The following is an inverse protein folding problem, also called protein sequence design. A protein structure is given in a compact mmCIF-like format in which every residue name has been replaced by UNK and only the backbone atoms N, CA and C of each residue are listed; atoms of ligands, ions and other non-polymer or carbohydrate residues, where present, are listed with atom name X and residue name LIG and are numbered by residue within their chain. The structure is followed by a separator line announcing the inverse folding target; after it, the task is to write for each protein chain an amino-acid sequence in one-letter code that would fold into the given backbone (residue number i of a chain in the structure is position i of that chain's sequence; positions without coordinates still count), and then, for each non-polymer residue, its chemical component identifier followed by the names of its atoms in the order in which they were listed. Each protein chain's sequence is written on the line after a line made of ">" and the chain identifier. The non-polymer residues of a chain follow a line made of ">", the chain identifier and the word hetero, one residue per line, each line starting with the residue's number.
data_IF_130217214913
#
_entry.id   IF_130217214913
#
_cell.length_a   1.000
_cell.length_b   1.000
_cell.length_c   1.000
_cell.angle_alpha   90.00
_cell.angle_beta   90.00
_cell.angle_gamma   90.00
#
_symmetry.space_group_name_H-M   'P 1'
#
loop_
_entity.id
_entity.type
_entity.pdbx_description
1 polymer ?
#
# COMPACT_ATOMS: atom_id res chain seq x y z
N UNK A 1 12.13 53.83 23.82
CA UNK A 1 13.22 53.34 22.85
C UNK A 1 12.93 51.96 22.46
N UNK A 2 11.77 52.04 21.24
CA UNK A 2 11.41 50.46 20.71
C UNK A 2 13.19 50.02 19.64
N UNK A 3 13.79 49.07 19.99
CA UNK A 3 15.02 48.29 19.58
C UNK A 3 14.57 46.75 19.03
N UNK A 4 14.35 46.48 17.84
CA UNK A 4 14.57 45.43 17.20
C UNK A 4 13.78 44.03 17.08
N UNK A 5 13.31 43.65 16.59
CA UNK A 5 12.37 42.76 16.03
C UNK A 5 12.82 42.47 14.82
N UNK A 6 13.87 42.59 14.31
CA UNK A 6 14.19 42.75 12.78
C UNK A 6 15.54 41.79 12.52
N UNK A 7 15.27 40.00 13.48
CA UNK A 7 16.28 39.26 13.31
C UNK A 7 16.10 37.57 12.69
N UNK A 8 15.07 37.66 11.97
CA UNK A 8 14.62 36.47 11.32
C UNK A 8 14.17 36.39 10.01
N UNK A 9 14.60 37.37 9.56
CA UNK A 9 14.28 37.17 7.76
C UNK A 9 15.80 36.89 6.93
N UNK A 10 16.61 35.87 7.62
CA UNK A 10 17.82 35.43 7.06
C UNK A 10 17.69 34.38 6.75
N UNK A 11 16.64 33.24 6.43
CA UNK A 11 16.97 31.70 6.56
C UNK A 11 16.27 31.84 5.30
N UNK A 12 17.22 31.82 3.59
CA UNK A 12 16.34 31.15 2.47
C UNK A 12 16.49 29.78 2.12
N UNK A 13 15.01 28.99 2.89
CA UNK A 13 15.06 27.68 2.60
C UNK A 13 15.46 27.32 1.25
N UNK A 14 17.17 26.07 1.59
CA UNK A 14 17.96 26.03 0.83
C UNK A 14 17.43 25.27 0.07
N UNK A 15 16.85 25.32 -1.68
CA UNK A 15 16.96 24.29 -2.74
C UNK A 15 16.12 22.43 -2.37
N UNK A 16 15.55 22.91 -1.23
CA UNK A 16 14.40 21.56 -1.56
C UNK A 16 12.37 22.14 -1.16
N UNK A 17 12.69 22.83 -1.26
CA UNK A 17 11.13 23.61 -1.47
C UNK A 17 10.22 22.70 -2.56
N UNK A 18 9.26 21.94 -1.99
CA UNK A 18 8.34 20.95 -3.72
C UNK A 18 8.04 22.90 -4.29
N UNK A 19 8.45 22.32 -5.96
CA UNK A 19 8.18 23.05 -6.82
C UNK A 19 6.39 23.08 -6.68
N UNK A 20 5.69 22.28 -5.94
CA UNK A 20 3.98 22.14 -6.15
C UNK A 20 3.31 23.17 -5.24
N UNK A 21 2.46 23.88 -5.72
CA UNK A 21 1.43 25.23 -4.97
C UNK A 21 0.85 24.22 -3.77
N UNK A 22 0.81 22.72 -3.81
CA UNK A 22 0.69 21.61 -2.50
C UNK A 22 0.95 22.50 -1.12
N UNK A 23 -0.23 22.29 -0.22
CA UNK A 23 -0.08 22.49 1.05
C UNK A 23 0.74 20.84 1.84
N UNK A 24 2.06 21.63 2.27
CA UNK A 24 2.97 20.49 2.62
C UNK A 24 2.02 19.28 3.30
N UNK A 25 0.81 19.12 3.76
CA UNK A 25 0.44 17.85 4.22
C UNK A 25 -1.17 17.68 3.51
N UNK A 26 -1.42 18.42 2.07
CA UNK A 26 -2.33 17.95 1.11
C UNK A 26 -2.10 16.54 0.33
N UNK A 27 -1.41 15.87 0.86
CA UNK A 27 -1.05 14.00 0.01
C UNK A 27 -1.77 13.31 1.23
N UNK A 28 -2.79 12.48 0.04
CA UNK A 28 -3.32 11.30 0.45
C UNK A 28 -2.36 9.92 0.42
N UNK A 29 -2.33 8.84 1.11
CA UNK A 29 -1.94 7.77 1.12
C UNK A 29 -2.04 6.94 0.12
N UNK A 30 -1.19 6.75 -0.67
CA UNK A 30 -0.93 6.34 -1.87
C UNK A 30 -1.23 4.52 -1.62
N UNK A 31 -1.95 3.98 -2.60
CA UNK A 31 -2.27 2.24 -2.41
C UNK A 31 -1.14 1.55 -2.88
N UNK A 32 -1.01 0.54 -2.47
CA UNK A 32 0.54 -0.43 -2.69
C UNK A 32 0.41 -1.64 -3.21
N UNK A 33 0.51 -1.96 -4.57
CA UNK A 33 0.60 -2.83 -5.13
C UNK A 33 1.63 -3.63 -5.35
N UNK A 34 1.24 -5.26 -5.00
CA UNK A 34 2.13 -6.16 -4.90
C UNK A 34 1.64 -7.38 -6.05
N UNK A 35 2.50 -7.69 -7.26
CA UNK A 35 1.98 -8.54 -8.31
C UNK A 35 2.76 -10.18 -8.08
N UNK A 36 3.55 -9.98 -6.92
CA UNK A 36 3.59 -12.05 -6.50
C UNK A 36 3.52 -11.42 -5.09
N UNK A 37 2.04 -11.49 -4.39
CA UNK A 37 1.86 -11.72 -3.38
C UNK A 37 1.99 -12.58 -2.38
N UNK A 38 2.73 -13.74 -3.11
CA UNK A 38 2.42 -15.13 -1.98
C UNK A 38 1.97 -15.68 -0.99
N UNK A 39 2.87 -15.64 0.35
CA UNK A 39 2.53 -15.15 1.28
C UNK A 39 1.13 -14.63 2.35
N UNK A 40 1.30 -13.16 1.54
CA UNK A 40 0.37 -11.53 2.13
C UNK A 40 0.80 -11.10 2.66
N UNK A 41 2.38 -11.23 3.17
CA UNK A 41 3.03 -10.10 4.37
C UNK A 41 3.19 -8.57 3.75
N UNK A 42 2.80 -8.31 2.42
CA UNK A 42 2.91 -7.36 1.71
C UNK A 42 1.51 -6.57 2.58
N UNK A 43 0.67 -6.70 2.07
CA UNK A 43 -0.53 -6.42 2.34
C UNK A 43 -0.98 -6.55 3.62
N UNK A 44 -0.39 -7.19 4.67
CA UNK A 44 -0.51 -7.12 5.76
C UNK A 44 0.02 -5.93 6.44
N UNK A 45 1.08 -5.74 5.97
CA UNK A 45 2.31 -4.54 6.56
C UNK A 45 1.56 -3.36 6.08
N UNK A 46 1.32 -3.32 4.60
CA UNK A 46 0.32 -1.73 4.28
C UNK A 46 -0.84 -1.92 5.36
N UNK A 47 -1.53 -2.56 5.15
CA UNK A 47 -2.49 -2.59 6.68
C UNK A 47 -2.55 -2.16 7.68
N UNK A 48 -1.24 -2.98 8.33
CA UNK A 48 -0.61 -2.01 9.64
C UNK A 48 -0.22 -1.00 9.66
N UNK A 49 0.20 -0.07 8.15
CA UNK A 49 0.39 0.91 8.20
C UNK A 49 -0.65 1.98 7.74
N UNK A 50 -1.78 1.46 7.74
CA UNK A 50 -2.77 2.00 7.33
C UNK A 50 -2.99 2.08 5.89
N UNK A 51 -2.53 1.71 5.01
CA UNK A 51 -2.42 2.26 3.29
C UNK A 51 -3.32 0.90 2.80
N UNK A 52 -3.72 1.45 1.83
CA UNK A 52 -4.68 0.22 0.94
C UNK A 52 -3.62 -0.42 0.23
N UNK A 53 -4.04 -1.55 -0.13
CA UNK A 53 -3.31 -2.57 -0.89
C UNK A 53 -4.41 -3.77 -2.10
N UNK A 54 -3.50 -3.88 -2.95
CA UNK A 54 -3.90 -4.32 -4.28
C UNK A 54 -2.63 -5.90 -4.29
N UNK A 55 -2.87 -6.98 -4.01
CA UNK A 55 -1.75 -8.20 -4.64
C UNK A 55 -2.53 -9.32 -5.59
N UNK A 56 -1.54 -9.79 -6.52
CA UNK A 56 -1.88 -10.41 -7.15
C UNK A 56 -1.07 -11.71 -6.75
N UNK A 57 -1.71 -13.42 -6.73
CA UNK A 57 -0.84 -14.32 -7.08
C UNK A 57 -1.79 -15.26 -7.70
N UNK A 58 -0.36 -16.12 -8.34
CA UNK A 58 -1.09 -17.43 -9.45
C UNK A 58 -1.68 -18.31 -9.00
N UNK A 59 -0.61 -19.00 -7.48
CA UNK A 59 -0.36 -20.32 -6.73
C UNK A 59 -2.02 -19.69 -6.29
N UNK A 60 -3.37 -20.84 -5.85
CA UNK A 60 -4.04 -20.92 -5.13
C UNK A 60 -3.93 -21.24 -3.93
N UNK A 61 -2.79 -21.80 -3.57
CA UNK A 61 -2.41 -22.38 -2.54
C UNK A 61 -1.87 -21.23 -1.38
N UNK A 62 -1.40 -20.55 -2.14
CA UNK A 62 -0.45 -18.87 -1.47
C UNK A 62 -1.56 -18.07 -1.57
N UNK A 63 -2.35 -18.14 -2.51
CA UNK A 63 -3.90 -17.02 -2.17
C UNK A 63 -4.51 -17.46 -1.33
N UNK A 64 -5.02 -18.62 -0.86
CA UNK A 64 -5.51 -19.12 0.21
C UNK A 64 -4.90 -18.73 1.12
N UNK A 65 -3.70 -19.34 1.62
CA UNK A 65 -2.78 -18.84 2.81
C UNK A 65 -2.46 -16.99 3.30
N UNK A 66 -2.53 -16.38 2.08
CA UNK A 66 -3.10 -14.74 2.02
C UNK A 66 -3.52 -14.42 2.30
N UNK A 67 -4.81 -14.57 1.98
CA UNK A 67 -6.22 -14.37 2.19
C UNK A 67 -6.57 -14.31 3.85
N UNK A 68 -6.21 -16.10 4.68
CA UNK A 68 -6.04 -16.47 5.72
C UNK A 68 -5.49 -15.09 6.94
N UNK A 69 -4.22 -14.84 6.45
CA UNK A 69 -3.28 -14.36 6.86
C UNK A 69 -4.02 -12.49 7.11
N UNK A 70 -4.65 -12.01 6.30
CA UNK A 70 -5.09 -11.05 5.52
C UNK A 70 -6.15 -10.62 6.64
N UNK A 71 -7.14 -11.47 6.46
CA UNK A 71 -8.18 -11.82 7.48
C UNK A 71 -7.86 -11.60 8.77
N UNK A 72 -6.90 -12.42 9.23
CA UNK A 72 -6.36 -12.48 10.69
C UNK A 72 -5.55 -11.41 11.54
N UNK A 73 -4.66 -10.35 10.38
CA UNK A 73 -4.72 -9.23 10.96
C UNK A 73 -5.53 -8.40 10.80
N UNK A 74 -6.69 -8.26 9.52
CA UNK A 74 -7.56 -7.38 9.79
C UNK A 74 -8.65 -7.21 11.10
N UNK A 75 -8.83 -8.37 11.69
CA UNK A 75 -9.70 -8.87 12.18
C UNK A 75 -8.83 -7.94 13.65
N UNK A 76 -7.76 -8.62 13.87
CA UNK A 76 -7.17 -7.77 15.22
C UNK A 76 -6.75 -6.36 15.18
N UNK A 77 -6.22 -5.70 14.28
CA UNK A 77 -6.90 -4.57 14.12
C UNK A 77 -7.92 -3.99 14.43
N UNK A 78 -9.44 -4.37 13.88
CA UNK A 78 -10.38 -3.75 14.33
C UNK A 78 -10.61 -4.17 15.94
N UNK A 79 -10.28 -5.12 16.57
CA UNK A 79 -10.08 -5.31 17.93
C UNK A 79 -9.54 -3.93 18.55
N UNK A 80 -8.45 -3.65 18.47
CA UNK A 80 -7.62 -2.65 19.15
C UNK A 80 -7.80 -1.40 18.20
N UNK A 81 -8.25 -0.69 17.40
CA UNK A 81 -8.41 0.29 16.62
C UNK A 81 -9.25 0.06 15.49
N UNK A 82 -10.81 1.15 16.41
CA UNK A 82 -11.78 0.30 15.36
C UNK A 82 -11.60 1.93 14.04
N UNK A 83 -11.23 2.76 14.78
CA UNK A 83 -11.09 4.01 13.56
C UNK A 83 -10.60 3.59 12.38
N UNK A 84 -9.83 2.72 12.07
CA UNK A 84 -9.15 2.52 10.71
C UNK A 84 -9.61 1.86 10.04
N UNK A 85 -11.03 2.08 9.20
CA UNK A 85 -11.96 1.69 8.07
C UNK A 85 -11.58 1.67 7.12
N UNK A 86 -10.34 2.88 6.75
CA UNK A 86 -10.14 2.74 4.93
C UNK A 86 -8.89 2.06 4.62
N UNK A 87 -7.87 1.03 5.56
CA UNK A 87 -7.37 0.44 4.93
C UNK A 87 -7.95 -1.21 4.34
N UNK A 88 -8.31 -0.48 3.21
CA UNK A 88 -8.48 -1.99 2.45
C UNK A 88 -7.86 -2.86 1.11
N UNK A 89 -7.69 -4.37 1.67
CA UNK A 89 -6.96 -4.98 1.12
C UNK A 89 -7.33 -5.77 0.18
N UNK A 90 -7.08 -5.70 -1.38
CA UNK A 90 -8.08 -6.57 -2.35
C UNK A 90 -6.64 -7.93 -2.77
N UNK A 91 -6.98 -8.82 -2.32
CA UNK A 91 -6.10 -10.25 -2.95
C UNK A 91 -6.86 -10.41 -4.04
N UNK A 92 -6.30 -10.76 -5.32
CA UNK A 92 -6.77 -11.13 -6.62
C UNK A 92 -6.20 -12.56 -7.28
N UNK A 93 -6.57 -13.64 -7.40
CA UNK A 93 -6.20 -14.49 -8.27
C UNK A 93 -6.45 -14.55 -9.88
N UNK A 94 -4.93 -15.00 -10.21
CA UNK A 94 -4.73 -14.97 -11.66
C UNK A 94 -5.73 -15.79 -12.09
N UNK A 95 -7.31 -15.41 -12.48
CA UNK A 95 -7.63 -16.75 -13.19
C UNK A 95 -7.03 -17.15 -14.86
N UNK A 96 -6.88 -18.41 -14.82
CA UNK A 96 -6.17 -19.55 -15.27
C UNK A 96 -6.93 -18.63 -16.99
N UNK A 97 -5.62 -17.56 -17.57
CA UNK A 97 -5.96 -17.58 -19.07
C UNK A 97 -4.91 -18.08 -19.75
N UNK A 98 -3.96 -18.71 -19.10
CA UNK A 98 -2.81 -20.06 -20.26
C UNK A 98 -3.36 -21.37 -19.86
N UNK A 99 -4.73 -21.68 -20.26
CA UNK A 99 -4.83 -23.18 -20.82
C UNK A 99 -5.18 -23.55 -22.05
N UNK A 100 -4.25 -22.61 -23.47
CA UNK A 100 -4.81 -23.10 -24.30
C UNK A 100 -2.77 -23.15 -24.93
N UNK A 101 -2.74 -24.91 -25.69
CA UNK A 101 -1.79 -25.25 -26.33
C UNK A 101 -0.24 -25.82 -25.43
N UNK A 102 -0.51 -27.03 -25.16
CA UNK A 102 0.23 -28.13 -25.03
C UNK A 102 -0.54 -29.32 -26.05
N UNK A 103 -1.37 -29.07 -26.69
CA UNK A 103 -2.04 -30.30 -27.54
C UNK A 103 -0.60 -30.73 -28.67
N UNK A 104 -0.10 -32.02 -28.22
CA UNK A 104 0.56 -32.78 -28.85
C UNK A 104 1.47 -32.83 -30.40
N UNK A 105 2.63 -32.25 -30.44
CA UNK A 105 3.28 -32.39 -31.22
C UNK A 105 3.55 -34.27 -31.84
N UNK A 106 2.63 -34.76 -32.04
CA UNK A 106 2.85 -35.96 -32.31
C UNK A 106 2.22 -36.45 -33.89
N UNK A 107 2.94 -35.92 -34.85
CA UNK A 107 3.06 -36.52 -36.01
C UNK A 107 4.43 -35.76 -36.81
#
# INVERSE_FOLDING_TARGET
>A
MTFGTEYWLGLRPSASAPTCSCAPDSWLPGVVLDPFLGSGTTCVVAYKLGRRSIGFEVSPEYTRIAESRIAHATAQRRLFNPATRAAEVSVLAQSTMFDEGAADCSS
#
